data_IF_873368254226
#
_entry.id   IF_873368254226
#
_cell.length_a   1.000
_cell.length_b   1.000
_cell.length_c   1.000
_cell.angle_alpha   90.00
_cell.angle_beta   90.00
_cell.angle_gamma   90.00
#
_symmetry.space_group_name_H-M   'P 1'
#
loop_
_entity.id
_entity.type
_entity.pdbx_description
1 polymer ?
#
# COMPACT_ATOMS: atom_id res chain seq x y z
N UNK A 1 7.14 12.19 5.65
CA UNK A 1 8.36 10.80 6.20
C UNK A 1 8.17 10.56 7.61
N UNK A 2 7.92 9.65 7.71
CA UNK A 2 7.72 9.12 9.16
C UNK A 2 8.96 8.25 9.20
N UNK A 3 9.87 9.16 10.07
CA UNK A 3 11.07 8.37 10.83
C UNK A 3 10.92 6.93 11.10
N UNK A 4 11.85 6.17 10.09
CA UNK A 4 11.67 4.61 9.72
C UNK A 4 13.09 4.14 10.60
N UNK A 5 13.22 4.06 11.33
CA UNK A 5 14.48 3.79 12.66
C UNK A 5 14.04 2.76 12.87
N UNK A 6 14.11 1.15 12.22
CA UNK A 6 14.32 0.05 13.40
C UNK A 6 14.94 -0.08 14.57
N UNK A 7 13.79 -0.46 15.50
CA UNK A 7 14.52 -0.64 16.56
C UNK A 7 15.35 -1.68 17.01
N UNK A 8 16.26 -1.79 17.69
CA UNK A 8 17.34 -2.93 17.68
C UNK A 8 16.47 -4.39 17.66
N UNK A 9 16.08 -4.78 18.82
CA UNK A 9 15.32 -6.08 18.25
C UNK A 9 14.49 -6.16 16.98
N UNK A 10 14.16 -5.40 15.70
CA UNK A 10 13.85 -5.26 14.44
C UNK A 10 15.27 -5.38 13.92
N UNK A 11 15.87 -5.24 14.03
CA UNK A 11 17.50 -4.86 12.97
C UNK A 11 18.13 -6.75 13.68
N UNK A 12 17.81 -7.26 14.89
CA UNK A 12 18.22 -7.89 15.00
C UNK A 12 17.59 -9.66 13.99
N UNK A 13 15.55 -9.30 14.12
CA UNK A 13 15.07 -10.26 13.58
C UNK A 13 15.57 -10.16 12.11
N UNK A 14 15.45 -8.83 11.49
CA UNK A 14 15.95 -8.35 9.90
C UNK A 14 17.07 -9.66 9.72
N UNK A 15 17.93 -9.14 10.23
CA UNK A 15 19.17 -9.92 10.27
C UNK A 15 19.24 -11.55 10.36
N UNK A 16 18.98 -11.48 11.38
CA UNK A 16 18.53 -13.58 11.27
C UNK A 16 17.35 -13.78 10.44
N UNK A 17 16.88 -13.47 9.97
CA UNK A 17 15.88 -13.60 8.81
C UNK A 17 16.03 -13.01 7.24
N UNK A 18 17.31 -12.71 6.96
CA UNK A 18 17.46 -11.64 6.04
C UNK A 18 18.00 -13.35 4.41
N UNK A 19 18.21 -14.21 4.96
CA UNK A 19 18.14 -15.23 4.15
C UNK A 19 16.65 -15.19 3.39
N UNK A 20 15.81 -14.84 3.98
CA UNK A 20 14.62 -15.12 3.71
C UNK A 20 14.32 -13.97 1.79
N UNK A 21 15.28 -13.08 1.96
CA UNK A 21 15.36 -12.12 0.68
C UNK A 21 16.00 -12.56 -0.22
N UNK A 22 17.09 -13.22 0.38
CA UNK A 22 18.45 -13.38 -0.93
C UNK A 22 17.71 -15.00 -1.29
N UNK A 23 17.02 -15.90 -0.54
CA UNK A 23 16.14 -17.11 -1.08
C UNK A 23 15.37 -16.92 -2.34
N UNK A 24 14.29 -15.82 -1.64
CA UNK A 24 13.39 -15.18 -2.65
C UNK A 24 14.01 -14.54 -3.94
N UNK A 25 15.12 -13.56 -3.86
CA UNK A 25 16.10 -13.72 -5.24
C UNK A 25 16.74 -14.79 -5.85
N UNK A 26 16.95 -15.66 -5.74
CA UNK A 26 17.57 -16.81 -6.14
C UNK A 26 16.60 -17.74 -6.77
N UNK A 27 15.44 -17.68 -6.10
CA UNK A 27 14.49 -19.04 -6.69
C UNK A 27 13.92 -18.02 -8.10
N UNK A 28 13.73 -16.71 -8.32
CA UNK A 28 13.15 -15.98 -8.76
C UNK A 28 13.99 -15.70 -10.36
N UNK A 29 15.47 -16.02 -10.23
CA UNK A 29 16.19 -15.73 -10.92
C UNK A 29 16.78 -13.96 -10.97
N UNK A 30 15.92 -13.20 -9.80
CA UNK A 30 16.52 -12.05 -10.01
C UNK A 30 18.00 -11.67 -9.96
N UNK A 31 18.21 -10.56 -10.50
CA UNK A 31 20.31 -10.26 -10.15
C UNK A 31 19.93 -9.50 -8.96
N UNK A 32 20.55 -9.64 -7.98
CA UNK A 32 20.93 -8.79 -7.05
C UNK A 32 20.91 -7.58 -6.71
N UNK A 33 21.70 -7.19 -8.10
CA UNK A 33 22.65 -5.70 -7.67
C UNK A 33 21.29 -4.83 -8.14
N UNK A 34 20.33 -5.70 -9.29
CA UNK A 34 18.85 -4.70 -9.86
C UNK A 34 17.57 -4.39 -8.98
N UNK A 35 17.81 -5.70 -7.94
CA UNK A 35 16.21 -5.72 -7.51
C UNK A 35 16.53 -5.99 -6.39
N UNK A 36 17.87 -5.90 -5.08
CA UNK A 36 17.66 -6.34 -3.76
C UNK A 36 17.05 -4.42 -3.37
N UNK A 37 17.30 -3.13 -3.69
CA UNK A 37 16.88 -2.40 -3.14
C UNK A 37 14.95 -2.08 -3.69
N UNK A 38 14.58 -2.75 -4.54
CA UNK A 38 13.66 -2.74 -4.65
C UNK A 38 12.72 -3.11 -3.78
N UNK A 39 13.34 -4.90 -3.23
CA UNK A 39 12.53 -5.84 -2.16
C UNK A 39 13.35 -5.49 -0.78
N UNK A 40 14.33 -5.16 -0.36
CA UNK A 40 14.65 -4.91 0.63
C UNK A 40 13.84 -3.93 1.56
N UNK A 41 13.12 -2.98 0.80
CA UNK A 41 12.70 -1.90 1.70
C UNK A 41 11.47 -2.51 2.22
N UNK A 42 10.81 -3.43 1.61
CA UNK A 42 9.58 -4.28 2.00
C UNK A 42 9.48 -5.14 3.29
N UNK A 43 11.23 -5.77 2.61
CA UNK A 43 11.48 -6.98 3.61
C UNK A 43 10.92 -6.06 5.20
N UNK A 44 12.04 -5.15 5.18
CA UNK A 44 12.06 -4.66 6.52
C UNK A 44 10.48 -4.09 6.62
N UNK A 45 10.14 -3.26 5.83
CA UNK A 45 8.72 -3.30 6.37
C UNK A 45 8.01 -4.15 7.11
N UNK A 46 8.09 -5.38 5.92
CA UNK A 46 7.64 -6.62 6.55
C UNK A 46 7.79 -6.91 7.94
N UNK A 47 8.97 -6.57 8.50
CA UNK A 47 9.87 -7.20 9.66
C UNK A 47 9.33 -5.90 10.79
N UNK A 48 9.02 -4.48 10.76
CA UNK A 48 8.21 -3.75 10.90
C UNK A 48 6.77 -4.32 11.85
N UNK A 49 6.13 -4.38 10.51
CA UNK A 49 4.72 -4.70 10.74
C UNK A 49 4.36 -6.05 11.75
N UNK A 50 5.13 -7.45 10.72
CA UNK A 50 5.28 -8.60 11.54
C UNK A 50 5.87 -8.43 12.95
N UNK A 51 6.51 -7.71 13.47
CA UNK A 51 6.69 -6.96 14.94
C UNK A 51 5.34 -6.74 15.64
N UNK A 52 5.04 -5.91 15.45
CA UNK A 52 3.71 -4.66 15.74
C UNK A 52 2.58 -5.09 16.03
N UNK A 53 2.43 -5.91 14.86
CA UNK A 53 0.90 -6.62 15.00
C UNK A 53 0.90 -8.07 14.88
N UNK A 54 0.23 -8.17 15.95
CA UNK A 54 -0.04 -10.01 16.66
C UNK A 54 -1.15 -10.47 15.94
N UNK A 55 -1.78 -9.86 14.53
CA UNK A 55 -2.75 -10.77 14.18
C UNK A 55 -1.93 -11.27 13.02
N UNK A 56 -0.74 -10.74 12.76
CA UNK A 56 0.26 -11.64 11.54
C UNK A 56 1.24 -12.51 12.00
N UNK A 57 0.96 -12.68 13.72
CA UNK A 57 1.64 -14.22 13.98
C UNK A 57 1.22 -15.44 13.52
N UNK A 58 -0.17 -15.21 13.86
CA UNK A 58 -0.99 -16.54 12.82
C UNK A 58 -0.07 -17.08 11.77
N UNK A 59 0.55 -16.43 10.69
CA UNK A 59 1.63 -16.77 9.44
C UNK A 59 2.54 -16.58 9.69
N UNK A 60 3.47 -17.21 8.79
CA UNK A 60 4.78 -17.48 9.23
C UNK A 60 5.25 -16.06 8.61
N UNK A 61 6.36 -15.85 9.29
CA UNK A 61 7.37 -14.41 8.97
C UNK A 61 7.09 -14.57 7.43
N UNK A 62 8.09 -15.47 6.61
CA UNK A 62 8.48 -15.74 5.86
C UNK A 62 7.34 -15.69 4.24
N UNK A 63 6.24 -16.33 4.91
CA UNK A 63 4.93 -15.92 3.97
C UNK A 63 4.64 -14.63 3.88
N UNK A 64 4.78 -13.58 5.03
CA UNK A 64 4.73 -11.94 5.35
C UNK A 64 5.82 -11.47 4.09
N UNK A 65 6.72 -11.43 4.67
CA UNK A 65 7.99 -11.33 3.85
C UNK A 65 7.79 -11.08 2.33
N UNK A 66 8.07 -12.85 1.93
CA UNK A 66 7.17 -13.06 0.61
C UNK A 66 6.46 -11.98 -0.23
N UNK A 67 5.16 -11.93 0.15
CA UNK A 67 3.93 -11.23 -0.33
C UNK A 67 4.23 -10.21 -0.18
N UNK A 68 4.76 -8.76 0.83
CA UNK A 68 5.51 -7.79 0.76
C UNK A 68 6.45 -7.41 -0.67
N UNK A 69 7.57 -8.33 -0.35
CA UNK A 69 8.35 -8.13 -1.48
C UNK A 69 7.87 -8.65 -3.03
N UNK A 70 7.04 -9.61 -3.09
CA UNK A 70 6.36 -10.09 -4.61
C UNK A 70 5.27 -8.39 -4.76
N UNK A 71 4.54 -7.86 -4.09
CA UNK A 71 4.15 -6.56 -4.25
C UNK A 71 4.84 -5.37 -4.53
N UNK A 72 6.30 -5.47 -3.99
CA UNK A 72 7.02 -4.82 -4.40
C UNK A 72 7.92 -4.70 -5.52
N UNK A 73 7.96 -6.28 -6.51
CA UNK A 73 8.18 -5.97 -7.69
C UNK A 73 7.63 -5.91 -8.89
N UNK A 74 5.88 -6.24 -8.56
CA UNK A 74 4.58 -5.90 -9.16
C UNK A 74 4.70 -4.52 -8.81
N UNK A 75 4.79 -3.76 -8.34
CA UNK A 75 4.99 -2.03 -8.35
C UNK A 75 6.11 -1.60 -9.42
N UNK A 76 7.16 -2.25 -8.87
CA UNK A 76 8.48 -1.97 -9.71
C UNK A 76 8.10 -1.83 -11.30
N UNK A 77 7.62 -3.09 -11.83
CA UNK A 77 7.30 -3.24 -13.23
C UNK A 77 6.43 -2.47 -13.71
N UNK A 78 5.40 -2.27 -13.12
CA UNK A 78 4.40 -1.42 -13.59
C UNK A 78 4.83 -0.15 -13.47
N UNK A 79 5.90 0.57 -12.43
CA UNK A 79 6.52 2.09 -13.02
C UNK A 79 7.02 2.21 -14.07
N UNK A 80 7.86 0.81 -13.93
CA UNK A 80 9.06 1.05 -15.32
C UNK A 80 8.31 0.52 -16.46
N UNK A 81 6.99 0.22 -16.93
CA UNK A 81 5.87 -0.12 -17.95
C UNK A 81 5.81 1.42 -18.63
N UNK A 82 5.12 2.17 -17.16
CA UNK A 82 4.36 3.34 -17.61
C UNK A 82 5.70 4.46 -17.95
N UNK A 83 6.88 4.42 -17.66
CA UNK A 83 8.05 5.22 -17.84
C UNK A 83 8.31 4.84 -19.58
N UNK A 84 8.33 3.17 -20.01
CA UNK A 84 8.61 2.97 -21.10
C UNK A 84 7.68 3.41 -22.75
N UNK A 85 6.19 3.59 -21.65
CA UNK A 85 5.15 3.79 -22.49
C UNK A 85 5.01 5.55 -23.05
N UNK A 86 5.89 6.58 -22.25
CA UNK A 86 5.59 8.08 -22.34
C UNK A 86 4.59 8.38 -21.99
N UNK A 87 3.94 7.73 -20.76
CA UNK A 87 2.72 8.09 -20.56
C UNK A 87 2.51 9.18 -20.35
N UNK A 88 1.74 10.14 -20.74
CA UNK A 88 1.85 11.86 -20.60
C UNK A 88 0.25 11.87 -19.81
N UNK A 89 0.26 12.22 -18.83
CA UNK A 89 -0.59 12.32 -17.68
C UNK A 89 -1.25 14.00 -18.45
N UNK A 90 -2.53 13.94 -18.66
CA UNK A 90 -3.67 15.11 -19.17
C UNK A 90 -4.26 15.45 -18.03
N UNK A 91 -4.19 16.62 -17.92
CA UNK A 91 -5.48 17.35 -17.11
C UNK A 91 -6.75 17.24 -17.90
N UNK A 92 -7.93 16.80 -16.96
CA UNK A 92 -9.15 16.97 -17.33
C UNK A 92 -9.79 17.90 -18.37
N UNK A 93 -9.37 19.36 -17.67
CA UNK A 93 -9.14 20.36 -18.73
C UNK A 93 -8.68 20.70 -19.92
N UNK A 94 -7.97 20.04 -20.07
CA UNK A 94 -7.26 20.13 -21.46
C UNK A 94 -8.07 20.25 -22.57
N UNK A 95 -7.84 21.14 -23.24
CA UNK A 95 -8.27 21.80 -24.30
C UNK A 95 -7.58 20.43 -25.69
N UNK A 96 -8.60 19.64 -26.58
CA UNK A 96 -8.75 18.75 -27.31
C UNK A 96 -8.88 19.52 -28.84
N UNK A 97 -9.66 20.18 -29.14
CA UNK A 97 -9.98 21.11 -30.01
C UNK A 97 -9.85 22.69 -30.11
N UNK A 98 -9.22 23.43 -30.39
CA UNK A 98 -9.03 25.15 -30.02
C UNK A 98 -10.48 25.55 -30.56
N UNK A 99 -10.63 25.15 -31.30
CA UNK A 99 -12.23 25.89 -31.83
C UNK A 99 -13.03 25.54 -31.12
N UNK A 100 -13.46 24.03 -30.77
CA UNK A 100 -14.79 23.23 -30.19
C UNK A 100 -15.23 23.93 -28.77
N UNK A 101 -13.75 24.27 -28.17
CA UNK A 101 -14.37 24.18 -26.59
C UNK A 101 -14.63 22.81 -25.67
N UNK A 102 -14.16 22.13 -26.42
CA UNK A 102 -13.39 20.31 -25.95
C UNK A 102 -13.16 20.03 -25.15
N UNK A 103 -12.53 20.02 -23.78
CA UNK A 103 -12.41 19.36 -22.81
C UNK A 103 -11.99 17.79 -22.97
N UNK A 104 -10.66 17.33 -22.51
CA UNK A 104 -10.52 15.79 -22.15
C UNK A 104 -11.70 15.32 -21.53
N UNK A 105 -12.13 15.89 -20.40
CA UNK A 105 -12.79 15.88 -19.41
C UNK A 105 -14.22 15.37 -20.30
N UNK A 106 -15.13 15.84 -21.06
CA UNK A 106 -15.86 16.03 -21.82
C UNK A 106 -15.88 14.81 -22.76
N UNK A 107 -15.08 14.49 -23.40
CA UNK A 107 -14.83 13.26 -24.15
C UNK A 107 -15.24 11.68 -23.33
N UNK A 108 -14.30 12.21 -21.94
CA UNK A 108 -14.50 10.82 -21.02
C UNK A 108 -15.71 10.53 -20.39
N UNK A 109 -16.50 11.43 -20.06
CA UNK A 109 -17.47 11.80 -19.27
C UNK A 109 -18.76 10.56 -20.34
N UNK A 110 -19.06 9.46 -19.37
CA UNK A 110 -20.67 8.85 -19.77
C UNK A 110 -21.40 9.03 -19.53
N UNK A 111 -21.84 9.83 -20.64
CA UNK A 111 -24.15 10.51 -19.98
C UNK A 111 -24.68 9.37 -19.82
N UNK A 112 -24.57 8.45 -19.94
CA UNK A 112 -25.31 7.08 -19.10
C UNK A 112 -25.00 7.22 -17.73
N UNK A 113 -23.95 7.35 -17.21
CA UNK A 113 -23.86 7.47 -15.94
C UNK A 113 -23.68 8.71 -14.93
N UNK A 114 -25.00 9.09 -14.19
CA UNK A 114 -24.75 10.13 -13.55
C UNK A 114 -24.05 9.99 -12.25
N UNK A 115 -22.45 10.34 -12.98
CA UNK A 115 -21.45 10.41 -11.55
C UNK A 115 -21.50 10.91 -10.12
N UNK A 116 -22.59 11.86 -10.48
CA UNK A 116 -22.64 12.86 -8.97
C UNK A 116 -23.49 11.98 -8.54
N UNK A 117 -24.56 11.53 -8.88
CA UNK A 117 -25.66 11.24 -8.23
C UNK A 117 -25.11 9.42 -7.64
N UNK A 118 -24.20 8.63 -8.34
CA UNK A 118 -23.41 7.30 -7.86
C UNK A 118 -22.55 7.83 -6.83
N UNK A 119 -21.80 8.43 -6.76
CA UNK A 119 -20.76 9.28 -5.65
C UNK A 119 -21.48 9.20 -4.67
N UNK A 120 -22.14 10.12 -4.59
CA UNK A 120 -23.43 10.71 -3.56
C UNK A 120 -23.61 9.38 -2.55
N UNK A 121 -24.84 8.31 -3.60
CA UNK A 121 -25.01 7.31 -3.48
C UNK A 121 -23.90 6.38 -2.54
N UNK A 122 -23.00 6.20 -3.26
CA UNK A 122 -21.54 5.79 -2.55
C UNK A 122 -21.19 5.92 -0.89
N UNK A 123 -20.82 7.33 -1.37
CA UNK A 123 -20.56 8.29 -0.16
C UNK A 123 -21.70 8.29 0.76
N UNK A 124 -22.87 7.93 1.20
CA UNK A 124 -23.97 8.47 1.33
C UNK A 124 -24.03 7.15 2.38
N UNK A 125 -23.54 6.31 1.72
CA UNK A 125 -23.84 4.57 2.13
C UNK A 125 -22.83 4.50 3.75
N UNK A 126 -23.39 4.30 4.69
CA UNK A 126 -22.43 4.26 5.95
C UNK A 126 -21.82 3.21 5.59
N UNK A 127 -20.54 3.42 5.85
CA UNK A 127 -19.55 2.25 5.63
C UNK A 127 -20.25 1.26 6.28
N UNK A 128 -20.09 0.10 5.40
CA UNK A 128 -20.66 -1.26 6.14
C UNK A 128 -19.55 -1.11 7.83
N UNK A 129 -20.26 -1.59 8.31
CA UNK A 129 -19.04 -2.54 9.99
C UNK A 129 -18.75 -3.90 9.43
N UNK A 130 -17.56 -3.74 8.53
CA UNK A 130 -16.87 -4.48 8.49
C UNK A 130 -15.87 -4.30 9.34
N UNK A 131 -16.13 -4.77 10.84
CA UNK A 131 -15.21 -4.40 11.94
C UNK A 131 -13.65 -4.01 11.80
N UNK A 132 -13.82 -2.48 11.58
CA UNK A 132 -12.60 -2.00 12.09
C UNK A 132 -12.12 -2.66 13.53
N UNK A 133 -11.40 -3.39 13.60
CA UNK A 133 -11.23 -4.04 15.18
C UNK A 133 -10.08 -3.03 15.26
N UNK A 134 -10.08 -1.50 15.53
CA UNK A 134 -9.42 -0.78 16.42
C UNK A 134 -9.34 -0.83 17.77
N UNK A 135 -9.61 -1.70 18.86
CA UNK A 135 -9.69 -0.93 20.31
C UNK A 135 -8.60 -0.22 20.24
N UNK A 136 -8.74 0.73 20.13
CA UNK A 136 -8.07 1.94 21.18
C UNK A 136 -8.64 1.81 22.40
N UNK A 137 -7.62 1.44 23.35
CA UNK A 137 -7.68 1.24 25.00
C UNK A 137 -8.06 2.84 24.97
N UNK A 138 -9.21 2.67 25.76
CA UNK A 138 -9.44 4.44 27.03
C UNK A 138 -10.38 3.29 27.83
N UNK A 139 -9.98 2.19 28.40
CA UNK A 139 -10.39 1.68 29.68
C UNK A 139 -8.90 2.51 30.95
N UNK A 140 -9.93 4.22 30.69
CA UNK A 140 -9.68 4.65 31.85
C UNK A 140 -11.11 4.89 32.44
N UNK A 141 -10.90 3.78 33.66
CA UNK A 141 -11.85 3.85 35.20
C UNK A 141 -10.78 4.75 35.65
N UNK A 142 -10.57 5.71 36.27
CA UNK A 142 -11.29 5.57 37.72
C UNK A 142 -12.25 6.53 39.03
N UNK A 143 -12.06 5.60 39.41
CA UNK A 143 -12.77 5.82 41.19
C UNK A 143 -14.22 6.19 41.27
N UNK A 144 -14.65 5.12 41.79
CA UNK A 144 -15.52 4.92 42.96
C UNK A 144 -15.65 6.49 43.93
N UNK A 145 -16.48 7.39 43.41
CA UNK A 145 -16.67 8.80 44.37
C UNK A 145 -18.01 8.79 44.45
N UNK A 146 -18.51 8.37 46.01
CA UNK A 146 -19.86 8.96 46.75
C UNK A 146 -21.26 7.81 46.70
N UNK A 147 -21.47 7.91 47.91
CA UNK A 147 -22.62 7.21 48.50
C UNK A 147 -23.17 6.08 48.41
#
# INVERSE_FOLDING_TARGET
MTDFKLTVRQQQFASKHHKVLEDFLKSRRLSRDDFYDVVVFQFLRAVKEYDEREDLKQYSFNSIAKKRMYSALGHYFTEQRRKKENMVVLSLDYPLAYESGLTFGDIIADERTNVCEEVCEKLSRLPRKNRLLYISQTDLQPAELAA
#
